data_IF_916891645938
#
_entry.id   IF_916891645938
#
_cell.length_a   1.000
_cell.length_b   1.000
_cell.length_c   1.000
_cell.angle_alpha   90.00
_cell.angle_beta   90.00
_cell.angle_gamma   90.00
#
_symmetry.space_group_name_H-M   'P 1'
#
loop_
_entity.id
_entity.type
_entity.pdbx_description
1 polymer ?
#
# COMPACT_ATOMS: atom_id res chain seq x y z
N UNK A 1 -28.28 3.10 20.53
CA UNK A 1 -28.20 1.97 20.28
C UNK A 1 -26.75 2.05 21.19
N UNK A 2 -27.17 0.86 22.54
CA UNK A 2 -26.47 0.75 23.15
C UNK A 2 -25.74 -1.02 23.05
N UNK A 3 -24.55 -0.93 22.86
CA UNK A 3 -23.99 -2.11 22.67
C UNK A 3 -22.90 -2.34 23.59
N UNK A 4 -23.07 -3.47 24.04
CA UNK A 4 -22.52 -4.07 25.04
C UNK A 4 -21.08 -3.77 25.20
N UNK A 5 -19.87 -3.73 25.86
CA UNK A 5 -18.83 -3.54 25.59
C UNK A 5 -17.79 -4.43 25.68
N UNK A 6 -18.59 -6.07 25.81
CA UNK A 6 -18.16 -7.35 25.21
C UNK A 6 -18.39 -7.41 23.70
N UNK A 7 -19.04 -7.36 23.37
CA UNK A 7 -19.26 -7.16 22.57
C UNK A 7 -18.92 -6.34 21.16
N UNK A 8 -17.91 -5.44 21.87
CA UNK A 8 -17.35 -4.70 21.20
C UNK A 8 -15.56 -5.12 21.06
N UNK A 9 -15.54 -5.77 22.02
CA UNK A 9 -14.38 -6.47 22.37
C UNK A 9 -14.02 -7.56 21.41
N UNK A 10 -15.05 -8.07 21.49
CA UNK A 10 -15.12 -9.54 20.48
C UNK A 10 -15.27 -9.20 18.64
N UNK A 11 -15.59 -8.03 18.54
CA UNK A 11 -15.36 -7.32 17.58
C UNK A 11 -13.89 -7.09 16.97
N UNK A 12 -13.57 -6.42 17.89
CA UNK A 12 -12.16 -6.10 17.51
C UNK A 12 -11.15 -7.03 17.73
N UNK A 13 -10.98 -8.01 18.49
CA UNK A 13 -10.32 -9.45 18.55
C UNK A 13 -10.41 -10.04 16.96
N UNK A 14 -11.85 -10.26 16.52
CA UNK A 14 -12.11 -10.87 15.59
C UNK A 14 -11.54 -10.22 14.47
N UNK A 15 -11.28 -8.84 14.12
CA UNK A 15 -10.83 -8.23 13.42
C UNK A 15 -9.53 -8.04 13.42
N UNK A 16 -8.78 -8.26 13.95
CA UNK A 16 -7.44 -8.42 14.35
C UNK A 16 -6.75 -9.85 13.57
N UNK A 17 -7.83 -11.07 14.14
CA UNK A 17 -7.26 -12.34 13.98
C UNK A 17 -7.64 -12.35 11.87
N UNK A 18 -8.52 -11.74 11.56
CA UNK A 18 -8.76 -11.76 9.74
C UNK A 18 -7.98 -11.22 9.60
N UNK A 19 -7.21 -9.82 9.93
CA UNK A 19 -6.51 -9.41 9.33
C UNK A 19 -4.99 -9.96 9.46
N UNK A 20 -4.37 -10.80 10.38
CA UNK A 20 -3.60 -11.30 10.65
C UNK A 20 -3.78 -12.82 9.43
N UNK A 21 -4.81 -13.19 9.62
CA UNK A 21 -4.85 -14.25 8.63
C UNK A 21 -4.76 -13.82 7.08
N UNK A 22 -4.89 -12.80 6.64
CA UNK A 22 -5.01 -12.12 5.28
C UNK A 22 -3.44 -11.81 5.35
N UNK A 23 -2.75 -11.22 6.21
CA UNK A 23 -1.29 -11.39 6.09
C UNK A 23 -0.45 -12.41 5.68
N UNK A 24 -1.32 -14.11 6.27
CA UNK A 24 -0.27 -15.07 6.22
C UNK A 24 -0.70 -15.50 4.84
N UNK A 25 -1.75 -15.29 4.20
CA UNK A 25 -2.11 -15.96 2.41
C UNK A 25 -1.41 -14.85 1.36
N UNK A 26 -0.84 -15.60 0.59
CA UNK A 26 -0.04 -14.81 -0.05
C UNK A 26 -0.92 -14.15 -1.33
N UNK A 27 -1.77 -14.42 -1.93
CA UNK A 27 -2.40 -13.85 -2.43
C UNK A 27 -3.23 -12.61 -2.13
N UNK A 28 -3.48 -12.73 -0.79
CA UNK A 28 -4.29 -11.70 -0.35
C UNK A 28 -3.35 -10.81 0.44
N UNK A 29 -1.98 -10.78 1.00
CA UNK A 29 -0.83 -9.81 0.78
C UNK A 29 -0.49 -9.40 0.08
N UNK A 30 -0.31 -9.67 -1.37
CA UNK A 30 -0.21 -8.90 -2.54
C UNK A 30 -1.20 -7.89 -2.80
N UNK A 31 -2.31 -8.13 -2.52
CA UNK A 31 -3.27 -6.84 -2.78
C UNK A 31 -3.14 -6.07 -2.35
N UNK A 32 -2.71 -4.69 -2.83
CA UNK A 32 -2.47 -3.49 -2.47
C UNK A 32 -3.38 -2.48 -1.75
N UNK A 33 -5.01 -3.02 -2.31
CA UNK A 33 -6.22 -2.20 -1.35
C UNK A 33 -5.82 -3.00 0.47
N UNK A 34 -5.53 -4.98 0.24
CA UNK A 34 -5.52 -5.18 1.72
C UNK A 34 -4.59 -4.49 2.73
N UNK A 35 -3.20 -4.45 2.28
CA UNK A 35 -2.04 -3.47 2.86
C UNK A 35 -2.34 -2.29 3.11
N UNK A 36 -3.56 -1.56 2.55
CA UNK A 36 -4.07 -0.09 3.22
C UNK A 36 -4.64 -0.28 4.38
N UNK A 37 -5.75 -1.26 3.83
CA UNK A 37 -6.59 -1.73 5.29
C UNK A 37 -6.02 -2.03 6.24
N UNK A 38 -4.89 -2.80 6.50
CA UNK A 38 -3.84 -3.27 7.45
C UNK A 38 -3.02 -1.74 7.74
N UNK A 39 -2.78 -1.00 7.10
CA UNK A 39 -1.63 0.17 7.52
C UNK A 39 -2.65 1.24 7.77
N UNK A 40 -4.00 1.57 7.70
CA UNK A 40 -5.25 1.98 8.13
C UNK A 40 -5.17 1.79 9.59
N UNK A 41 -5.70 0.23 9.90
CA UNK A 41 -5.79 -0.21 11.16
C UNK A 41 -4.45 -0.03 12.34
N UNK A 42 -3.49 0.04 12.00
CA UNK A 42 -2.32 0.05 12.47
C UNK A 42 -2.31 2.02 12.76
N UNK A 43 -2.31 2.75 12.15
CA UNK A 43 -2.57 4.07 12.33
C UNK A 43 -3.80 4.57 13.31
N UNK A 44 -4.87 4.46 13.03
CA UNK A 44 -5.88 4.41 13.70
C UNK A 44 -6.29 4.08 15.19
N UNK A 45 -5.31 3.01 15.44
CA UNK A 45 -5.34 1.94 16.84
C UNK A 45 -3.80 2.91 17.42
N UNK A 46 -3.15 3.46 16.79
CA UNK A 46 -1.62 4.42 17.18
C UNK A 46 -0.79 3.03 17.49
N UNK A 47 -0.72 1.86 16.86
CA UNK A 47 -0.25 0.60 16.91
C UNK A 47 1.47 1.44 16.11
N UNK A 48 2.35 1.37 16.74
CA UNK A 48 3.50 2.22 16.25
C UNK A 48 4.69 0.72 15.89
N UNK A 49 5.29 0.29 14.74
CA UNK A 49 5.97 -0.52 14.39
C UNK A 49 7.56 -0.28 15.12
N UNK A 50 8.30 -1.25 15.24
CA UNK A 50 9.50 -1.18 15.90
C UNK A 50 10.65 -0.32 15.18
N UNK A 51 11.39 0.49 15.35
CA UNK A 51 12.31 1.06 14.65
C UNK A 51 12.99 0.78 13.56
N UNK A 52 13.55 -0.98 13.78
CA UNK A 52 13.90 -1.47 12.66
C UNK A 52 13.02 -1.74 11.44
N UNK A 53 11.76 -1.64 11.94
CA UNK A 53 11.06 -2.02 10.68
C UNK A 53 10.72 -0.65 9.57
N UNK A 54 10.53 0.03 10.70
CA UNK A 54 10.32 1.14 9.87
C UNK A 54 11.38 2.02 9.07
N UNK A 55 12.24 1.50 8.75
CA UNK A 55 13.35 1.79 7.77
C UNK A 55 13.48 1.21 6.57
N UNK A 56 12.74 -0.38 6.55
CA UNK A 56 12.24 -0.73 5.35
C UNK A 56 11.46 -0.24 5.01
N UNK A 57 10.63 0.73 5.31
CA UNK A 57 9.39 0.92 4.16
C UNK A 57 9.40 2.25 3.37
N UNK A 58 10.61 2.94 4.01
CA UNK A 58 11.10 3.96 2.72
C UNK A 58 11.51 3.21 1.68
N UNK A 59 10.60 3.16 0.57
CA UNK A 59 10.39 2.76 -0.43
C UNK A 59 11.80 2.66 -1.75
N UNK A 60 11.79 1.65 -2.28
CA UNK A 60 12.95 1.71 -3.10
C UNK A 60 11.88 2.81 -4.30
N UNK A 61 12.73 3.80 -4.39
CA UNK A 61 12.49 4.74 -5.52
C UNK A 61 13.16 4.62 -6.65
N UNK A 62 12.55 3.56 -7.53
CA UNK A 62 13.01 3.29 -9.04
C UNK A 62 13.34 4.91 -9.75
N UNK A 63 14.27 4.99 -10.12
CA UNK A 63 14.49 6.39 -10.90
C UNK A 63 13.32 6.23 -12.09
N UNK A 64 12.62 7.51 -12.19
CA UNK A 64 12.12 7.56 -13.70
C UNK A 64 13.10 7.71 -15.06
N UNK A 65 12.76 6.40 -16.13
CA UNK A 65 13.55 6.94 -17.11
C UNK A 65 13.23 7.81 -17.54
N UNK A 66 14.17 8.74 -18.02
CA UNK A 66 14.48 10.07 -18.81
C UNK A 66 14.21 9.42 -20.29
N UNK A 67 13.27 10.24 -20.75
CA UNK A 67 12.91 9.74 -22.30
C UNK A 67 13.66 10.44 -23.56
N UNK A 68 14.53 10.45 -24.57
CA UNK A 68 14.89 11.76 -25.32
C UNK A 68 13.87 11.85 -26.04
N UNK A 69 13.58 13.12 -26.01
CA UNK A 69 12.37 13.89 -26.89
C UNK A 69 12.78 13.44 -28.22
N UNK A 70 11.34 13.21 -29.28
CA UNK A 70 11.73 12.32 -30.46
C UNK A 70 12.39 13.52 -31.33
N UNK A 71 12.92 13.34 -32.00
CA UNK A 71 13.59 14.26 -33.22
C UNK A 71 12.90 14.37 -34.29
N UNK A 72 12.68 15.53 -34.29
CA UNK A 72 11.78 16.04 -35.85
C UNK A 72 12.65 15.55 -36.44
N UNK A 73 11.86 14.94 -37.52
CA UNK A 73 12.52 14.88 -38.91
C UNK A 73 12.40 16.18 -40.00
N UNK A 74 13.39 16.64 -40.50
CA UNK A 74 12.85 17.82 -41.31
C UNK A 74 12.50 17.09 -42.48
N UNK A 75 11.30 17.35 -42.92
CA UNK A 75 10.41 17.05 -43.57
C UNK A 75 11.12 18.66 -45.29
N UNK A 76 12.56 17.88 -45.62
CA UNK A 76 12.58 18.27 -47.19
C UNK A 76 11.39 17.65 -47.82
N UNK A 77 10.40 18.76 -48.18
CA UNK A 77 9.62 19.31 -49.23
C UNK A 77 10.76 19.58 -50.08
N UNK A 78 11.16 18.54 -51.60
CA UNK A 78 11.93 18.47 -52.75
C UNK A 78 10.63 19.49 -53.21
N UNK A 79 11.64 20.82 -53.89
CA UNK A 79 10.83 21.60 -54.88
C UNK A 79 10.59 20.71 -55.75
N UNK A 80 9.12 20.50 -56.56
CA UNK A 80 8.88 20.31 -57.90
C UNK A 80 8.29 21.02 -58.57
#
# INVERSE_FOLDING_TARGET
>A
MNIKPEILDQLAELEVDALLEGLQDPEVRRNPSFLEKVRRFLRDNKLETTPELAIAVKQETHEIPVFDPPKLMEEHYGDH
#
